data_IF_371717235882
#
_entry.id   IF_371717235882
#
_cell.length_a   1.000
_cell.length_b   1.000
_cell.length_c   1.000
_cell.angle_alpha   90.00
_cell.angle_beta   90.00
_cell.angle_gamma   90.00
#
_symmetry.space_group_name_H-M   'P 1'
#
loop_
_entity.id
_entity.type
_entity.pdbx_description
1 polymer ?
#
# COMPACT_ATOMS: atom_id res chain seq x y z
N UNK A 1 8.48 -32.21 -30.68
CA UNK A 1 8.22 -31.65 -29.48
C UNK A 1 9.01 -30.33 -28.69
N UNK A 2 9.39 -29.44 -29.74
CA UNK A 2 10.05 -27.80 -29.55
C UNK A 2 8.91 -26.79 -29.57
N UNK A 3 8.21 -27.12 -30.02
CA UNK A 3 6.78 -26.16 -30.27
C UNK A 3 5.75 -26.38 -29.27
N UNK A 4 5.67 -26.99 -28.47
CA UNK A 4 4.99 -26.71 -26.96
C UNK A 4 5.74 -26.77 -25.96
N UNK A 5 7.35 -26.60 -26.17
CA UNK A 5 7.90 -25.87 -24.85
C UNK A 5 8.08 -24.34 -25.07
N UNK A 6 7.74 -23.97 -26.38
CA UNK A 6 7.96 -22.12 -26.70
C UNK A 6 6.30 -21.40 -26.30
N UNK A 7 5.23 -22.65 -25.68
CA UNK A 7 3.91 -22.28 -25.04
C UNK A 7 3.51 -22.21 -23.93
N UNK A 8 4.53 -23.40 -22.89
CA UNK A 8 4.76 -22.72 -21.61
C UNK A 8 5.13 -21.83 -20.72
N UNK A 9 6.13 -21.09 -21.26
CA UNK A 9 6.75 -19.93 -20.96
C UNK A 9 5.85 -18.70 -21.14
N UNK A 10 4.93 -18.72 -22.12
CA UNK A 10 3.98 -17.85 -22.12
C UNK A 10 2.78 -17.48 -20.99
N UNK A 11 2.87 -18.88 -20.37
CA UNK A 11 2.32 -18.56 -19.23
C UNK A 11 3.12 -18.06 -17.67
N UNK A 12 3.67 -17.06 -17.68
CA UNK A 12 4.40 -16.17 -16.49
C UNK A 12 3.01 -16.05 -15.53
N UNK A 13 2.90 -16.85 -14.43
CA UNK A 13 1.78 -16.48 -13.69
C UNK A 13 2.64 -15.40 -12.73
N UNK A 14 2.20 -14.28 -13.21
CA UNK A 14 2.53 -13.02 -12.19
C UNK A 14 1.36 -13.51 -11.09
N UNK A 15 1.82 -14.24 -9.83
CA UNK A 15 1.21 -14.33 -9.31
C UNK A 15 1.59 -13.32 -7.95
N UNK A 16 0.45 -12.11 -7.53
CA UNK A 16 0.64 -11.15 -6.48
C UNK A 16 1.72 -11.92 -5.28
N UNK A 17 2.63 -11.78 -4.95
CA UNK A 17 3.44 -12.16 -3.76
C UNK A 17 3.13 -11.80 -2.62
N UNK A 18 2.66 -12.42 -1.58
CA UNK A 18 2.59 -11.73 0.13
C UNK A 18 3.60 -11.23 0.32
N UNK A 19 3.83 -9.84 1.03
CA UNK A 19 4.83 -9.58 1.88
C UNK A 19 5.77 -10.67 2.72
N UNK A 20 7.02 -11.38 2.50
CA UNK A 20 7.83 -11.85 3.82
C UNK A 20 7.10 -11.05 4.74
N UNK A 21 7.62 -11.98 5.93
CA UNK A 21 7.94 -11.43 7.61
C UNK A 21 8.60 -9.87 7.56
N UNK A 22 9.70 -10.28 6.86
CA UNK A 22 10.84 -8.84 7.20
C UNK A 22 10.00 -8.00 6.56
N UNK A 23 9.07 -7.87 5.22
CA UNK A 23 8.55 -6.53 4.67
C UNK A 23 7.18 -6.12 5.30
N UNK A 24 6.36 -6.88 5.94
CA UNK A 24 5.28 -7.05 7.03
C UNK A 24 6.15 -6.14 8.03
N UNK A 25 7.30 -6.49 8.64
CA UNK A 25 7.60 -5.76 9.59
C UNK A 25 8.02 -4.20 9.30
N UNK A 26 8.61 -3.95 8.28
CA UNK A 26 9.12 -3.00 7.08
C UNK A 26 7.49 -1.81 7.53
N UNK A 27 6.80 -2.41 6.86
CA UNK A 27 5.12 -1.96 6.65
C UNK A 27 4.87 -1.17 8.14
N UNK A 28 5.25 -1.80 9.02
CA UNK A 28 4.89 -1.42 10.70
C UNK A 28 5.36 -0.74 10.79
N UNK A 29 6.59 -0.93 10.41
CA UNK A 29 8.01 0.41 11.20
C UNK A 29 7.96 1.56 10.33
N UNK A 30 7.50 1.72 8.90
CA UNK A 30 7.20 2.49 8.29
C UNK A 30 5.84 3.25 9.02
N UNK A 31 4.69 2.56 8.72
CA UNK A 31 3.31 3.52 9.20
C UNK A 31 4.02 4.58 11.11
N UNK A 32 4.34 3.09 12.00
CA UNK A 32 4.54 3.58 12.88
C UNK A 32 5.32 4.86 13.04
N UNK A 33 6.74 4.79 12.52
CA UNK A 33 7.76 6.05 12.30
C UNK A 33 6.73 7.56 11.68
N UNK A 34 5.74 7.40 10.86
CA UNK A 34 5.20 8.24 10.19
C UNK A 34 3.92 9.13 10.85
N UNK A 35 2.98 8.04 11.52
CA UNK A 35 2.44 8.73 12.76
C UNK A 35 2.99 8.86 14.32
N UNK A 36 3.67 8.43 14.51
CA UNK A 36 4.87 8.97 15.95
C UNK A 36 4.93 10.21 15.58
N UNK A 37 5.35 11.06 13.93
CA UNK A 37 6.23 11.98 13.66
C UNK A 37 4.70 13.42 13.01
N UNK A 38 3.75 13.07 13.23
CA UNK A 38 2.60 13.93 13.14
C UNK A 38 2.63 15.38 13.73
N UNK A 39 2.21 15.96 13.02
CA UNK A 39 2.69 17.70 13.24
C UNK A 39 1.18 17.88 12.71
N UNK A 40 0.14 18.77 13.71
CA UNK A 40 0.61 19.07 15.34
C UNK A 40 0.26 17.58 15.73
N UNK A 41 0.84 17.48 17.00
CA UNK A 41 1.18 16.20 17.89
C UNK A 41 -0.03 15.85 18.55
N UNK A 42 -1.04 14.23 17.62
CA UNK A 42 -2.12 13.95 17.83
C UNK A 42 -2.00 13.13 19.34
N UNK A 43 -3.17 12.95 19.54
CA UNK A 43 -3.69 12.68 21.44
C UNK A 43 -3.68 11.89 21.23
N UNK A 44 -4.51 10.59 20.16
CA UNK A 44 -5.31 9.84 19.80
C UNK A 44 -4.82 8.61 18.74
N UNK A 45 -3.54 8.71 18.32
CA UNK A 45 -2.74 8.15 17.12
C UNK A 45 -2.98 6.51 17.60
N UNK A 46 -3.73 5.61 16.93
CA UNK A 46 -3.54 3.97 17.59
C UNK A 46 -2.54 3.49 16.89
N UNK A 47 -1.80 2.46 17.90
CA UNK A 47 -0.72 1.83 17.38
C UNK A 47 -1.30 0.82 16.43
N UNK A 48 -0.34 0.58 15.20
CA UNK A 48 -0.97 -0.37 14.09
C UNK A 48 -0.83 -2.14 14.40
N UNK A 49 -1.55 -2.78 14.01
CA UNK A 49 -0.98 -4.52 14.04
C UNK A 49 -0.87 -4.99 12.91
N UNK A 50 -0.25 -5.72 11.97
CA UNK A 50 -0.69 -6.43 10.85
C UNK A 50 -1.72 -7.51 10.83
N UNK A 51 -2.60 -7.57 10.10
CA UNK A 51 -3.41 -8.20 9.53
C UNK A 51 -3.43 -9.36 8.40
N UNK A 52 -2.96 -10.62 8.26
CA UNK A 52 -2.98 -11.39 7.32
C UNK A 52 -4.70 -11.39 6.89
N UNK A 53 -5.91 -11.00 6.74
CA UNK A 53 -7.03 -11.47 6.97
C UNK A 53 -6.87 -10.44 5.42
N UNK A 54 -6.55 -8.92 6.10
CA UNK A 54 -6.57 -7.32 5.22
C UNK A 54 -5.67 -7.53 4.18
N UNK A 55 -4.33 -8.69 4.64
CA UNK A 55 -3.12 -8.66 2.94
C UNK A 55 -4.31 -9.76 2.21
N UNK A 56 -4.92 -10.70 2.73
CA UNK A 56 -5.54 -11.61 1.92
C UNK A 56 -6.72 -10.79 1.22
N UNK A 57 -7.33 -9.63 1.89
CA UNK A 57 -8.26 -8.96 0.75
C UNK A 57 -7.37 -8.16 -0.49
N UNK A 58 -6.14 -7.66 0.05
CA UNK A 58 -5.92 -7.04 -1.07
C UNK A 58 -5.19 -7.65 -2.05
N UNK A 59 -4.62 -8.76 -1.41
CA UNK A 59 -4.10 -10.51 -2.70
C UNK A 59 -5.57 -10.30 -3.73
N UNK A 60 -6.97 -10.55 -3.13
CA UNK A 60 -8.12 -10.81 -4.21
C UNK A 60 -8.24 -9.59 -4.62
N UNK A 61 -8.14 -8.27 -4.49
CA UNK A 61 -7.90 -7.28 -5.43
C UNK A 61 -7.67 -7.08 -6.22
N UNK A 62 -6.27 -7.68 -5.94
CA UNK A 62 -5.23 -7.20 -7.01
C UNK A 62 -4.61 -8.50 -8.14
N UNK A 63 -5.41 -9.39 -7.41
CA UNK A 63 -5.78 -10.79 -8.70
C UNK A 63 -6.39 -10.17 -9.79
N UNK A 64 -7.11 -9.45 -9.85
CA UNK A 64 -8.24 -9.21 -10.85
C UNK A 64 -7.41 -8.52 -12.04
N UNK A 65 -6.60 -7.52 -11.48
CA UNK A 65 -5.99 -6.48 -12.01
C UNK A 65 -6.69 -5.97 -12.95
N UNK A 66 -8.06 -4.83 -12.00
CA UNK A 66 -8.63 -4.43 -12.15
C UNK A 66 -8.46 -3.02 -12.16
N UNK A 67 -8.91 -1.93 -13.25
CA UNK A 67 -8.86 -0.68 -12.72
C UNK A 67 -9.65 -0.03 -11.97
N UNK A 68 -11.15 -1.27 -11.62
CA UNK A 68 -11.97 -0.82 -10.64
C UNK A 68 -11.74 -0.67 -9.01
N UNK A 69 -11.83 0.43 -9.02
CA UNK A 69 -11.59 0.46 -7.54
C UNK A 69 -12.80 -0.17 -6.93
N UNK A 70 -12.36 -1.48 -5.62
CA UNK A 70 -13.43 -2.39 -5.13
C UNK A 70 -13.88 -1.41 -3.88
N UNK A 71 -15.34 -1.32 -3.84
CA UNK A 71 -16.14 -0.70 -2.91
C UNK A 71 -15.97 -1.89 -1.50
N UNK A 72 -15.14 -1.32 -0.69
CA UNK A 72 -14.71 -1.60 0.32
C UNK A 72 -15.32 -1.11 1.59
N UNK A 73 -16.13 -1.98 2.14
CA UNK A 73 -17.10 -1.22 3.45
C UNK A 73 -15.57 -1.44 4.39
N UNK A 74 -15.62 -0.18 5.12
CA UNK A 74 -15.09 0.01 6.66
C UNK A 74 -13.52 -0.27 6.67
N UNK A 75 -13.44 -0.18 4.91
CA UNK A 75 -11.84 -0.67 5.17
C UNK A 75 -10.85 0.12 3.98
N UNK A 76 -10.13 1.55 4.41
CA UNK A 76 -9.60 2.38 3.54
C UNK A 76 -7.99 1.48 2.88
N UNK A 77 -7.66 1.79 1.93
CA UNK A 77 -6.04 1.40 1.05
C UNK A 77 -5.36 2.31 0.56
N UNK A 78 -4.59 1.90 0.27
CA UNK A 78 -3.30 3.15 0.02
C UNK A 78 -2.49 2.27 -1.70
N UNK A 79 -2.66 2.78 -2.49
CA UNK A 79 -1.80 2.55 -4.04
C UNK A 79 -0.67 3.32 -4.43
N UNK A 80 0.62 2.87 -4.54
CA UNK A 80 1.56 3.59 -5.24
C UNK A 80 0.78 4.07 -7.16
N UNK A 81 1.49 4.78 -6.88
CA UNK A 81 1.26 5.05 -8.66
C UNK A 81 2.19 3.61 -9.72
N UNK A 82 1.43 3.68 -10.59
CA UNK A 82 1.98 2.69 -11.58
C UNK A 82 3.48 2.96 -12.21
N UNK A 83 4.48 1.56 -11.45
CA UNK A 83 5.63 1.49 -11.56
C UNK A 83 5.51 0.16 -12.40
N UNK A 84 6.85 0.30 -13.58
CA UNK A 84 7.41 -0.59 -14.10
C UNK A 84 8.17 -1.85 -13.69
N UNK A 85 8.86 -1.57 -12.45
CA UNK A 85 9.55 -2.27 -11.47
C UNK A 85 8.67 -2.89 -10.31
N UNK A 86 9.25 -3.79 -9.66
CA UNK A 86 8.59 -4.38 -8.13
C UNK A 86 9.81 -2.89 -7.31
N UNK A 87 8.61 -2.35 -6.44
CA UNK A 87 8.87 -1.42 -5.65
C UNK A 87 9.25 -1.97 -3.73
N UNK A 88 10.49 -1.60 -3.45
CA UNK A 88 10.22 -2.03 -2.12
C UNK A 88 9.14 -1.24 -1.41
N UNK A 89 8.53 -1.93 -0.43
CA UNK A 89 7.68 -1.33 0.81
C UNK A 89 8.17 -0.41 1.37
N UNK A 90 9.49 0.17 2.01
CA UNK A 90 10.48 0.91 2.54
C UNK A 90 10.10 2.58 1.50
N UNK A 91 10.27 1.73 0.34
CA UNK A 91 10.40 3.19 -0.52
C UNK A 91 9.45 4.13 -0.87
N UNK A 92 8.08 3.33 -0.52
CA UNK A 92 7.02 3.84 -0.63
C UNK A 92 5.95 4.23 0.08
N UNK A 93 6.26 3.49 1.57
CA UNK A 93 5.68 3.99 2.54
C UNK A 93 5.92 4.55 3.50
N UNK A 94 7.50 4.35 3.51
CA UNK A 94 8.60 5.01 4.70
C UNK A 94 8.68 6.68 4.33
N UNK A 95 8.07 7.01 3.06
CA UNK A 95 8.31 8.69 2.70
C UNK A 95 6.96 9.16 1.95
N UNK A 96 5.89 8.83 3.04
CA UNK A 96 4.55 9.66 1.93
C UNK A 96 4.53 10.80 2.38
N UNK A 97 4.23 11.76 0.99
CA UNK A 97 4.34 13.23 0.85
C UNK A 97 3.11 13.59 1.43
N UNK A 98 3.56 14.73 2.55
CA UNK A 98 2.50 15.57 3.66
C UNK A 98 2.61 17.19 2.72
N UNK A 99 3.34 17.13 2.14
CA UNK A 99 3.37 18.96 1.61
C UNK A 99 2.20 19.52 1.15
N UNK A 100 1.51 18.67 0.48
CA UNK A 100 0.05 19.49 -0.24
C UNK A 100 -0.75 19.53 0.91
N UNK A 101 -1.16 19.32 2.19
CA UNK A 101 -1.80 19.50 3.38
C UNK A 101 -1.52 20.23 4.54
N UNK A 102 -2.77 20.79 4.89
CA UNK A 102 -3.12 21.90 5.28
C UNK A 102 -3.99 21.40 6.71
N UNK A 103 -3.32 21.19 7.81
CA UNK A 103 -4.18 20.29 9.32
C UNK A 103 -4.87 21.79 9.88
N UNK A 104 -4.99 22.62 9.70
CA UNK A 104 -5.18 24.12 10.73
C UNK A 104 -6.89 24.07 9.59
N UNK A 105 -7.31 24.17 8.73
CA UNK A 105 -8.44 24.01 7.67
C UNK A 105 -8.78 22.77 6.68
N UNK A 106 -8.00 21.82 6.95
CA UNK A 106 -8.58 20.43 6.35
C UNK A 106 -8.69 20.77 5.18
N UNK A 107 -7.41 21.09 4.32
CA UNK A 107 -7.42 21.21 2.79
C UNK A 107 -6.14 21.07 2.13
N UNK A 108 -6.17 20.40 0.90
CA UNK A 108 -5.65 19.50 0.37
C UNK A 108 -4.93 20.91 -1.01
N UNK A 109 -3.86 20.82 -1.49
CA UNK A 109 -3.55 20.74 -2.67
C UNK A 109 -3.06 19.54 -3.70
N UNK A 110 -4.03 19.31 -4.29
CA UNK A 110 -4.25 17.97 -5.05
C UNK A 110 -5.02 16.50 -4.11
N UNK A 111 -4.51 15.54 -4.04
CA UNK A 111 -4.69 14.34 -3.48
C UNK A 111 -3.81 14.09 -2.31
N UNK A 112 -4.24 14.41 -1.09
CA UNK A 112 -3.99 13.71 0.53
C UNK A 112 -4.30 12.34 0.71
N UNK A 113 -5.17 11.60 -0.09
CA UNK A 113 -5.42 10.81 0.55
C UNK A 113 -4.71 9.71 0.85
N UNK A 114 -3.67 9.05 0.33
CA UNK A 114 -2.70 8.23 1.02
C UNK A 114 -2.14 9.18 2.71
N UNK A 115 -1.97 9.67 2.33
CA UNK A 115 -1.53 10.90 3.49
C UNK A 115 -2.41 10.70 5.01
N UNK A 116 -3.56 11.13 4.84
CA UNK A 116 -4.60 10.96 5.57
C UNK A 116 -4.70 9.65 6.27
N UNK A 117 -4.14 8.59 4.97
CA UNK A 117 -4.34 7.10 5.57
C UNK A 117 -3.14 6.86 6.29
N UNK A 118 -1.95 7.34 6.08
CA UNK A 118 -1.06 6.69 6.66
C UNK A 118 -0.94 7.01 8.11
N UNK A 119 -0.97 8.84 8.21
CA UNK A 119 -0.69 9.65 9.28
C UNK A 119 -1.83 9.97 10.37
#
# INVERSE_FOLDING_TARGET
MTKFIFLLVLFSTTLAEVPSEEERKAILECHEKLREAVQPTASNIQLLTYSTALETQALSILRECSDSIPDLKNVGYTQPLWHIRKLAYRDVLCNVDSSGYTYENDTCEGSCYDYKQVR
#
